data_IF_234465926169
#
_entry.id   IF_234465926169
#
_cell.length_a   1.000
_cell.length_b   1.000
_cell.length_c   1.000
_cell.angle_alpha   90.00
_cell.angle_beta   90.00
_cell.angle_gamma   90.00
#
_symmetry.space_group_name_H-M   'P 1'
#
loop_
_entity.id
_entity.type
_entity.pdbx_description
1 polymer ?
#
# COMPACT_ATOMS: atom_id res chain seq x y z
N UNK A 1 5.91 9.08 -12.44
CA UNK A 1 4.60 7.84 -11.45
C UNK A 1 3.88 8.27 -10.63
N UNK A 2 3.05 8.06 -10.57
CA UNK A 2 2.14 8.50 -9.93
C UNK A 2 1.41 7.08 -9.03
N UNK A 3 1.24 6.94 -8.26
CA UNK A 3 0.20 5.62 -7.30
C UNK A 3 -0.83 6.18 -6.59
N UNK A 4 -2.06 5.40 -6.55
CA UNK A 4 -2.86 5.59 -5.21
C UNK A 4 -2.79 4.60 -4.23
N UNK A 5 -2.57 4.73 -3.47
CA UNK A 5 -2.23 3.90 -2.08
C UNK A 5 -3.33 3.79 -1.05
N UNK A 6 -4.11 2.77 -1.35
CA UNK A 6 -5.62 2.72 -0.19
C UNK A 6 -4.79 1.96 0.93
N UNK A 7 -5.26 2.94 2.34
CA UNK A 7 -5.10 2.85 3.55
C UNK A 7 -5.97 3.25 4.75
N UNK A 8 -6.58 1.60 5.05
CA UNK A 8 -7.48 1.77 5.03
C UNK A 8 -9.09 2.47 4.59
N UNK A 9 -9.40 3.35 5.03
CA UNK A 9 -10.47 4.21 4.01
C UNK A 9 -9.97 5.31 4.01
N UNK A 10 -8.46 6.03 3.80
CA UNK A 10 -7.91 6.53 2.74
C UNK A 10 -7.42 6.78 1.68
N UNK A 11 -7.16 7.23 0.77
CA UNK A 11 -6.28 7.08 -0.26
C UNK A 11 -5.30 8.22 -0.29
N UNK A 12 -4.37 8.04 -0.58
CA UNK A 12 -2.84 8.42 -0.87
C UNK A 12 -2.20 8.31 -1.87
N UNK A 13 -2.23 9.49 -2.36
CA UNK A 13 -1.16 9.93 -3.18
C UNK A 13 0.29 9.87 -3.72
N UNK A 14 0.65 8.74 -3.80
CA UNK A 14 2.39 8.90 -3.53
C UNK A 14 3.16 9.29 -5.41
N UNK A 15 3.63 10.00 -5.35
CA UNK A 15 4.86 10.51 -6.26
C UNK A 15 5.85 9.48 -6.57
N UNK A 16 6.14 8.52 -6.66
CA UNK A 16 7.32 7.41 -7.35
C UNK A 16 8.36 8.06 -8.04
N UNK A 17 8.11 9.17 -8.54
CA UNK A 17 9.24 9.02 -9.40
C UNK A 17 9.61 8.08 -11.36
N UNK A 18 10.84 7.80 -10.80
CA UNK A 18 11.01 6.43 -11.74
C UNK A 18 11.29 5.30 -11.25
N UNK A 19 10.14 5.23 -10.21
CA UNK A 19 10.03 3.74 -9.64
C UNK A 19 10.48 2.87 -9.55
N UNK A 20 11.91 2.88 -9.28
CA UNK A 20 12.56 2.43 -8.60
C UNK A 20 13.08 1.94 -7.35
N UNK A 21 12.08 1.98 -6.27
CA UNK A 21 11.72 1.53 -4.82
C UNK A 21 10.96 0.00 -5.05
N UNK A 22 11.20 -0.56 -4.29
CA UNK A 22 10.54 -1.96 -3.77
C UNK A 22 8.93 -1.45 -3.35
N UNK A 23 8.01 -2.21 -3.51
CA UNK A 23 7.03 -2.58 -3.38
C UNK A 23 6.54 -2.01 -2.37
N UNK A 24 7.40 -2.76 -0.94
CA UNK A 24 7.86 -2.64 0.34
C UNK A 24 7.41 -0.85 0.41
N UNK A 25 8.32 0.07 0.35
CA UNK A 25 8.60 1.19 0.20
C UNK A 25 7.35 2.10 0.42
N UNK A 26 6.48 1.92 -0.97
CA UNK A 26 5.37 2.11 -1.24
C UNK A 26 4.05 2.24 -0.19
N UNK A 27 4.17 0.41 0.41
CA UNK A 27 3.06 0.65 1.84
C UNK A 27 3.83 1.21 2.83
N UNK A 28 4.99 1.59 3.09
CA UNK A 28 5.63 2.35 4.38
C UNK A 28 5.15 3.66 4.15
N UNK A 29 5.61 3.89 3.26
CA UNK A 29 5.30 5.75 2.70
C UNK A 29 3.70 5.75 2.93
N UNK A 30 2.77 4.79 2.73
CA UNK A 30 1.30 4.89 2.61
C UNK A 30 0.81 5.00 3.57
N UNK A 31 1.71 4.31 4.63
CA UNK A 31 1.52 4.27 6.74
C UNK A 31 1.78 5.60 7.00
N UNK A 32 2.87 5.61 7.34
CA UNK A 32 3.50 7.08 7.23
C UNK A 32 2.62 8.16 7.28
N UNK A 33 2.06 8.48 5.97
CA UNK A 33 1.08 9.40 5.11
C UNK A 33 -0.64 9.30 6.09
N UNK A 34 -0.76 8.46 6.19
CA UNK A 34 -1.93 7.95 6.85
C UNK A 34 -1.61 8.06 8.92
N UNK A 35 -0.79 8.03 8.96
CA UNK A 35 -0.05 8.24 10.85
C UNK A 35 0.09 9.83 11.05
N UNK A 36 0.15 10.83 9.64
CA UNK A 36 0.87 11.97 10.10
C UNK A 36 -0.16 12.84 10.42
N UNK A 37 -1.39 12.51 11.28
CA UNK A 37 -1.94 13.58 11.66
C UNK A 37 -2.98 12.91 12.84
N UNK A 38 -3.38 11.08 12.75
CA UNK A 38 -3.81 10.54 13.64
C UNK A 38 -3.37 10.13 14.78
N UNK A 39 -2.51 9.66 15.05
CA UNK A 39 -1.90 8.53 16.04
C UNK A 39 -2.10 7.46 16.32
N UNK A 40 -2.68 6.89 15.16
CA UNK A 40 -3.31 5.60 14.93
C UNK A 40 -2.13 4.33 14.63
N UNK A 41 -1.90 3.90 15.26
CA UNK A 41 -0.69 2.49 15.50
C UNK A 41 -1.56 1.64 14.42
N UNK A 42 -1.41 1.87 13.45
CA UNK A 42 -2.14 0.58 12.16
C UNK A 42 -0.95 -0.65 12.02
N UNK A 43 0.03 -0.64 13.03
CA UNK A 43 1.06 -1.83 12.95
C UNK A 43 1.59 -2.13 11.83
N UNK A 44 2.15 -2.90 11.46
CA UNK A 44 3.12 -3.21 9.89
C UNK A 44 2.69 -3.85 9.15
N UNK A 45 2.53 -3.44 8.07
CA UNK A 45 2.10 -3.38 6.43
C UNK A 45 2.52 -4.85 6.17
N UNK A 46 1.67 -5.84 5.86
CA UNK A 46 1.94 -7.26 5.88
C UNK A 46 2.09 -7.57 4.37
N UNK A 47 1.57 -6.68 3.00
CA UNK A 47 1.61 -6.56 1.59
C UNK A 47 0.72 -5.24 1.26
N UNK A 48 0.84 -5.80 0.09
CA UNK A 48 -0.19 -4.59 -0.78
C UNK A 48 -0.70 -5.56 -1.97
N UNK A 49 -2.06 -5.52 -1.98
CA UNK A 49 -2.49 -5.92 -3.43
C UNK A 49 -3.22 -4.74 -4.32
N UNK A 50 -3.93 -5.47 -5.57
CA UNK A 50 -3.98 -5.08 -6.44
C UNK A 50 -5.95 -5.05 -6.40
N UNK A 51 -6.86 -4.17 -7.16
CA UNK A 51 -7.86 -4.22 -7.32
C UNK A 51 -8.56 -5.66 -7.71
N UNK A 52 -8.01 -6.26 -8.34
CA UNK A 52 -8.36 -8.42 -9.16
C UNK A 52 -7.76 -8.76 -7.17
N UNK A 53 -7.48 -8.65 -6.09
CA UNK A 53 -7.20 -9.03 -4.96
C UNK A 53 -5.60 -9.64 -5.49
N UNK A 54 -4.96 -9.24 -6.60
CA UNK A 54 -3.74 -10.22 -6.40
C UNK A 54 -2.73 -9.22 -5.54
N UNK A 55 -2.06 -10.08 -5.01
CA UNK A 55 -0.62 -9.94 -4.19
C UNK A 55 0.72 -9.27 -4.55
N UNK A 56 1.02 -8.23 -4.58
CA UNK A 56 2.36 -7.66 -5.25
C UNK A 56 3.78 -8.21 -4.13
N UNK A 57 4.39 -8.73 -4.83
CA UNK A 57 5.38 -9.13 -4.15
C UNK A 57 6.36 -8.10 -3.81
N UNK A 58 6.39 -7.61 -2.26
CA UNK A 58 6.94 -6.68 -1.63
C UNK A 58 8.50 -6.33 -1.88
N UNK A 59 9.46 -7.15 -2.28
CA UNK A 59 10.42 -6.99 -2.65
C UNK A 59 10.69 -6.77 -4.76
N UNK A 60 9.76 -6.99 -5.00
CA UNK A 60 9.60 -6.06 -6.28
C UNK A 60 10.01 -4.78 -6.74
N UNK A 61 10.21 -4.25 -7.53
CA UNK A 61 10.36 -2.88 -7.95
C UNK A 61 8.93 -2.27 -8.40
N UNK A 62 8.68 -1.54 -7.93
CA UNK A 62 7.11 -0.56 -8.41
C UNK A 62 7.07 -0.42 -9.84
N UNK A 63 7.91 -0.06 -10.69
CA UNK A 63 7.78 0.03 -12.10
C UNK A 63 7.62 -1.03 -13.01
N UNK A 64 7.75 -2.42 -12.20
CA UNK A 64 7.56 -3.70 -13.03
C UNK A 64 6.58 -4.40 -12.75
N UNK A 65 5.57 -3.95 -11.42
CA UNK A 65 4.64 -4.41 -11.09
C UNK A 65 3.41 -3.28 -10.88
N UNK A 66 3.31 -2.32 -11.03
CA UNK A 66 2.82 -1.23 -10.63
C UNK A 66 2.83 0.20 -11.85
N UNK A 67 1.81 0.17 -12.67
CA UNK A 67 1.56 1.78 -13.39
C UNK A 67 1.43 2.90 -13.12
N UNK A 68 1.58 3.75 -14.11
CA UNK A 68 0.98 5.19 -13.61
C UNK A 68 -0.67 5.43 -13.19
N UNK A 69 -0.91 5.81 -12.42
CA UNK A 69 -2.47 6.00 -12.21
C UNK A 69 -3.00 4.74 -11.42
N UNK A 70 -2.46 3.80 -11.01
CA UNK A 70 -2.85 2.72 -10.84
C UNK A 70 -3.02 3.05 -8.96
N UNK A 71 -4.42 1.89 -8.81
CA UNK A 71 -4.81 1.89 -7.05
C UNK A 71 -4.25 0.40 -6.90
N UNK A 72 -3.53 0.32 -5.51
CA UNK A 72 -2.69 -0.46 -4.67
C UNK A 72 -3.64 -0.30 -3.42
N UNK A 73 -3.76 -1.43 -2.51
CA UNK A 73 -4.45 -1.41 -0.99
C UNK A 73 -3.02 -2.16 0.12
N UNK A 74 -3.52 -0.89 0.97
CA UNK A 74 -2.15 -1.82 1.67
C UNK A 74 -2.67 -2.85 2.74
N UNK A 75 -2.54 -4.05 2.82
CA UNK A 75 -2.95 -4.89 4.01
C UNK A 75 -2.32 -4.97 5.22
N UNK A 76 -3.09 -4.98 6.12
CA UNK A 76 -2.82 -5.46 7.54
C UNK A 76 -2.73 -6.63 8.22
N UNK A 77 -2.36 -6.63 9.55
CA UNK A 77 -2.64 -8.22 10.13
C UNK A 77 -4.16 -8.09 10.78
N UNK A 78 -4.39 -6.80 10.78
CA UNK A 78 -6.22 -6.74 11.86
C UNK A 78 -7.07 -7.20 10.58
N UNK A 79 -6.78 -6.64 9.55
CA UNK A 79 -7.50 -7.24 8.12
C UNK A 79 -7.92 -8.51 7.74
N UNK A 80 -7.29 -9.44 8.43
CA UNK A 80 -7.61 -11.42 8.82
C UNK A 80 -8.76 -11.20 9.62
N UNK A 81 -9.47 -10.43 10.69
CA UNK A 81 -10.08 -10.92 11.46
C UNK A 81 -11.83 -11.24 11.19
N UNK A 82 -11.88 -10.57 10.33
CA UNK A 82 -13.41 -10.58 9.67
C UNK A 82 -14.17 -11.30 8.70
N UNK A 83 -13.78 -12.82 9.30
CA UNK A 83 -14.80 -14.33 8.88
C UNK A 83 -14.26 -14.81 10.03
N UNK A 84 -15.25 -14.89 11.34
CA UNK A 84 -15.43 -16.34 11.59
C UNK A 84 -16.85 -15.96 11.65
N UNK A 85 -17.72 -16.15 11.29
CA UNK A 85 -18.59 -16.57 11.20
C UNK A 85 -19.32 -17.21 11.60
#
# INVERSE_FOLDING_TARGET
MKVFVHVRHKVIQVQCGPATQKIRWLADVGVARFDSKNGVDLGVPKGIKRDNGEHLDMQALIRDFVQQDEHVWVCFKDDDQTISQ
#
